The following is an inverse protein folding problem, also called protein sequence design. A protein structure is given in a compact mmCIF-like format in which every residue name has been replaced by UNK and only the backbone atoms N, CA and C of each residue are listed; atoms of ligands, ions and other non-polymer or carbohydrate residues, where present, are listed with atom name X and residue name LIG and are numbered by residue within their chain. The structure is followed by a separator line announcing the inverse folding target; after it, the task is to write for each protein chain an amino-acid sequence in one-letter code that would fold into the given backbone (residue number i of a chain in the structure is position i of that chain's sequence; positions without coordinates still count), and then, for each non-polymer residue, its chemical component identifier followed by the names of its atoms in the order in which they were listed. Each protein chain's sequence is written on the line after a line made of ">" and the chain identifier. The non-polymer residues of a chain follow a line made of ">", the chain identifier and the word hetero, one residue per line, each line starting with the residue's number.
data_IF_290317044434
#
_entry.id   IF_290317044434
#
_cell.length_a   1.000
_cell.length_b   1.000
_cell.length_c   1.000
_cell.angle_alpha   90.00
_cell.angle_beta   90.00
_cell.angle_gamma   90.00
#
_symmetry.space_group_name_H-M   'P 1'
#
loop_
_entity.id
_entity.type
_entity.pdbx_description
1 polymer ?
#
# COMPACT_ATOMS: atom_id res chain seq x y z
N UNK A 1 1.39 -16.55 30.72
CA UNK A 1 0.42 -15.18 29.98
C UNK A 1 0.37 -15.59 28.76
N UNK A 2 -0.93 -16.01 28.01
CA UNK A 2 -1.16 -15.66 26.20
C UNK A 2 -1.90 -14.39 25.93
N UNK A 3 -2.02 -14.37 24.88
CA UNK A 3 -2.83 -13.21 24.24
C UNK A 3 -3.75 -13.86 23.93
N UNK A 4 -5.01 -13.50 24.28
CA UNK A 4 -6.69 -13.39 23.23
C UNK A 4 -6.76 -13.02 22.41
N UNK A 5 -7.20 -14.08 21.54
CA UNK A 5 -7.58 -13.72 20.01
C UNK A 5 -9.39 -13.54 20.13
N UNK A 6 -9.35 -12.73 19.14
CA UNK A 6 -9.04 -11.86 18.13
C UNK A 6 -8.54 -10.42 19.08
N UNK A 7 -7.22 -9.82 18.49
CA UNK A 7 -6.56 -8.89 18.92
C UNK A 7 -7.53 -7.52 18.25
N UNK A 8 -7.80 -6.15 19.18
CA UNK A 8 -7.71 -4.97 18.87
C UNK A 8 -7.01 -4.25 17.61
N UNK A 9 -7.44 -4.20 16.57
CA UNK A 9 -6.52 -3.45 15.90
C UNK A 9 -7.29 -1.99 15.33
N UNK A 10 -6.49 -0.86 16.17
CA UNK A 10 -6.64 0.80 15.44
C UNK A 10 -5.75 1.06 14.54
N UNK A 11 -6.91 2.45 13.40
CA UNK A 11 -5.83 2.67 12.49
C UNK A 11 -5.90 4.17 12.65
N UNK A 12 -5.42 4.50 12.05
CA UNK A 12 -4.78 6.45 12.35
C UNK A 12 -6.40 7.16 11.46
N UNK A 13 -6.49 6.65 10.39
CA UNK A 13 -7.60 6.68 9.45
C UNK A 13 -8.27 5.63 9.50
N UNK A 14 -9.29 5.57 9.43
CA UNK A 14 -10.42 4.21 9.20
C UNK A 14 -10.93 4.51 7.46
N UNK A 15 -11.03 5.97 7.09
CA UNK A 15 -11.60 6.20 5.96
C UNK A 15 -11.07 6.22 4.85
N UNK A 16 -9.51 7.06 4.97
CA UNK A 16 -8.49 6.54 4.28
C UNK A 16 -8.52 5.31 4.11
N UNK A 17 -7.82 4.43 5.00
CA UNK A 17 -7.45 3.27 4.84
C UNK A 17 -8.72 2.47 3.56
N UNK A 18 -9.69 2.71 3.21
CA UNK A 18 -10.53 1.86 2.27
C UNK A 18 -9.95 2.55 1.06
N UNK A 19 -9.53 3.49 0.37
CA UNK A 19 -8.91 4.19 -0.69
C UNK A 19 -7.36 3.09 -0.84
N UNK A 20 -7.38 1.99 -1.49
CA UNK A 20 -6.60 0.79 -1.85
C UNK A 20 -5.51 2.05 -2.70
N UNK A 21 -5.57 2.62 -3.46
CA UNK A 21 -4.69 3.48 -3.71
C UNK A 21 -5.38 4.84 -5.19
N UNK A 22 -4.75 5.87 -5.41
CA UNK A 22 -4.79 6.67 -6.78
C UNK A 22 -4.09 6.68 -7.71
N UNK A 23 -4.17 6.91 -8.92
CA UNK A 23 -3.16 7.25 -10.01
C UNK A 23 -2.62 8.54 -9.83
N UNK A 24 -1.08 8.93 -9.41
CA UNK A 24 -0.63 10.40 -9.67
C UNK A 24 -0.22 10.24 -10.89
N UNK A 25 -0.18 11.66 -11.41
CA UNK A 25 0.43 11.77 -12.78
C UNK A 25 2.12 12.00 -12.67
N UNK A 26 2.91 11.09 -12.85
CA UNK A 26 4.72 11.11 -13.12
C UNK A 26 4.95 12.74 -14.45
N UNK A 27 5.12 13.72 -13.81
CA UNK A 27 5.97 14.63 -14.73
C UNK A 27 7.25 14.44 -14.63
N UNK A 28 7.55 13.34 -15.58
CA UNK A 28 9.03 13.08 -16.04
C UNK A 28 9.63 14.58 -16.59
N UNK A 29 10.17 15.49 -15.20
CA UNK A 29 10.92 16.21 -15.36
C UNK A 29 11.70 16.00 -16.93
N UNK A 30 11.50 17.09 -17.76
CA UNK A 30 12.35 16.90 -19.00
C UNK A 30 13.98 16.50 -19.19
N UNK A 31 14.19 15.07 -18.44
CA UNK A 31 15.99 14.87 -18.78
C UNK A 31 16.22 15.69 -20.05
N UNK A 32 16.91 16.25 -19.64
CA UNK A 32 18.71 16.75 -20.60
C UNK A 32 19.22 15.96 -21.36
N UNK A 33 18.70 15.76 -22.39
CA UNK A 33 19.41 13.97 -22.75
C UNK A 33 20.91 14.43 -23.35
N UNK A 34 21.80 14.11 -22.50
CA UNK A 34 23.12 13.70 -23.61
C UNK A 34 23.24 12.56 -23.97
N UNK A 35 22.99 12.14 -24.90
CA UNK A 35 22.91 11.24 -26.03
C UNK A 35 24.03 9.87 -25.79
N UNK A 36 22.73 9.62 -25.30
CA UNK A 36 23.22 7.77 -25.31
C UNK A 36 22.39 6.96 -26.26
N UNK A 37 22.51 6.86 -27.32
CA UNK A 37 21.66 5.93 -28.49
C UNK A 37 22.20 4.53 -27.78
N UNK A 38 20.85 3.95 -26.86
CA UNK A 38 21.16 2.46 -27.25
C UNK A 38 19.34 2.08 -27.41
N UNK A 39 19.63 0.94 -28.51
CA UNK A 39 18.94 0.44 -29.00
C UNK A 39 17.86 -0.62 -28.12
N UNK A 40 16.40 -0.41 -28.55
CA UNK A 40 15.44 -1.45 -28.64
C UNK A 40 14.87 -2.29 -27.58
N UNK A 41 13.72 -2.47 -27.36
CA UNK A 41 12.91 -2.85 -26.58
C UNK A 41 11.50 -2.75 -27.24
N UNK A 42 10.62 -3.43 -27.69
CA UNK A 42 9.67 -3.84 -28.33
C UNK A 42 8.55 -4.07 -27.02
N UNK A 43 8.12 -2.75 -27.17
CA UNK A 43 6.60 -2.88 -26.42
C UNK A 43 5.40 -2.92 -27.69
N UNK A 44 5.01 -4.23 -28.04
CA UNK A 44 3.46 -4.87 -28.35
C UNK A 44 2.88 -4.26 -27.84
N UNK A 45 1.82 -2.99 -27.94
CA UNK A 45 0.39 -3.35 -28.01
C UNK A 45 -0.10 -2.15 -28.93
N UNK A 46 -1.45 -2.42 -29.98
CA UNK A 46 -1.71 -1.68 -31.12
C UNK A 46 -2.12 -0.25 -30.82
N UNK A 47 -1.68 0.33 -32.23
CA UNK A 47 -2.42 1.69 -32.41
C UNK A 47 -3.14 1.94 -33.37
N UNK A 48 -4.61 2.16 -32.83
CA UNK A 48 -5.69 2.33 -34.16
C UNK A 48 -5.09 3.62 -34.95
N UNK A 49 -5.38 3.02 -36.41
CA UNK A 49 -5.14 4.03 -37.73
C UNK A 49 -5.27 5.33 -37.94
N UNK A 50 -5.11 6.23 -37.79
CA UNK A 50 -4.47 7.15 -39.23
C UNK A 50 -5.95 8.13 -39.76
N UNK A 51 -5.91 9.28 -39.41
CA UNK A 51 -6.58 9.62 -40.65
C UNK A 51 -5.65 11.02 -40.75
N UNK A 52 -4.90 11.52 -41.93
CA UNK A 52 -3.95 12.20 -42.48
C UNK A 52 -4.70 13.82 -42.40
N UNK A 53 -4.06 14.46 -41.44
CA UNK A 53 -3.96 15.66 -42.20
C UNK A 53 -2.82 16.47 -41.20
N UNK A 54 -1.45 16.98 -42.74
CA UNK A 54 -0.97 18.03 -43.24
C UNK A 54 -0.76 19.73 -42.25
N UNK A 55 -0.87 19.82 -41.17
CA UNK A 55 -0.24 21.44 -41.22
C UNK A 55 0.12 21.53 -39.32
N UNK A 56 1.41 21.81 -39.45
CA UNK A 56 2.01 22.47 -38.72
C UNK A 56 1.95 22.40 -37.07
N UNK A 57 3.04 21.82 -36.50
CA UNK A 57 4.26 22.87 -35.39
C UNK A 57 5.45 21.67 -35.36
N UNK A 58 6.48 22.16 -34.95
CA UNK A 58 7.25 21.65 -34.00
C UNK A 58 6.82 21.54 -32.62
N UNK A 59 5.96 20.67 -32.30
CA UNK A 59 5.53 20.21 -31.08
C UNK A 59 6.63 18.90 -30.50
N UNK A 60 7.46 19.05 -29.40
CA UNK A 60 8.27 18.29 -28.82
C UNK A 60 6.83 17.55 -28.39
N UNK A 61 7.23 16.80 -28.29
CA UNK A 61 5.94 15.26 -27.72
C UNK A 61 6.19 15.58 -26.49
N UNK A 62 5.68 16.37 -25.90
CA UNK A 62 5.25 16.48 -24.57
C UNK A 62 4.95 15.00 -23.56
N UNK A 63 5.78 14.67 -22.83
CA UNK A 63 5.89 12.84 -22.19
C UNK A 63 4.78 13.04 -21.59
N UNK A 64 3.48 12.27 -22.13
CA UNK A 64 2.28 11.84 -21.69
C UNK A 64 2.15 11.40 -20.45
N UNK A 65 1.60 12.29 -19.58
CA UNK A 65 1.61 12.08 -17.64
C UNK A 65 1.72 10.81 -17.71
N UNK A 66 2.77 9.78 -17.43
CA UNK A 66 2.70 8.01 -17.09
C UNK A 66 1.67 8.19 -15.49
N UNK A 67 1.30 7.90 -15.50
CA UNK A 67 0.18 7.72 -13.90
C UNK A 67 0.35 6.59 -13.63
N UNK A 68 1.17 6.29 -12.27
CA UNK A 68 1.59 5.05 -11.78
C UNK A 68 0.04 5.33 -10.09
N UNK A 69 0.18 4.19 -10.21
CA UNK A 69 -0.66 3.74 -8.79
C UNK A 69 0.07 3.85 -7.92
N UNK A 70 -0.29 4.48 -6.69
CA UNK A 70 0.04 5.02 -5.37
C UNK A 70 -0.68 4.38 -4.27
N UNK A 71 0.21 3.75 -3.40
CA UNK A 71 -1.06 3.07 -2.34
C UNK A 71 -0.95 4.17 -0.89
N UNK A 72 -1.76 4.37 -0.28
CA UNK A 72 -1.85 5.08 0.89
C UNK A 72 -0.95 4.00 2.37
N UNK A 73 -0.98 4.77 2.89
CA UNK A 73 0.16 4.40 4.10
C UNK A 73 -1.02 4.69 5.38
N UNK A 74 -1.33 3.79 6.12
CA UNK A 74 -1.76 4.28 7.48
C UNK A 74 -1.30 3.51 8.74
N UNK A 75 -1.28 4.29 9.71
CA UNK A 75 -0.33 4.03 11.07
C UNK A 75 -1.29 2.53 11.78
N UNK A 76 -1.14 1.80 12.09
CA UNK A 76 -2.03 1.00 12.71
C UNK A 76 -1.31 0.35 14.18
N UNK A 77 -2.26 0.30 15.26
CA UNK A 77 -2.03 -0.20 15.71
C UNK A 77 -2.69 -1.66 17.13
N UNK A 78 -1.99 -2.49 17.25
CA UNK A 78 -2.76 -3.60 18.22
C UNK A 78 -2.72 -3.76 18.83
N UNK A 79 -4.05 -4.24 20.00
CA UNK A 79 -4.00 -4.04 21.01
C UNK A 79 -4.31 -5.59 21.82
N UNK A 80 -3.88 -6.38 22.71
CA UNK A 80 -4.27 -7.52 23.31
C UNK A 80 -4.43 -7.78 24.48
N UNK A 81 -5.52 -8.42 24.95
CA UNK A 81 -5.68 -8.85 26.70
C UNK A 81 -5.19 -9.94 26.63
N UNK A 82 -4.19 -10.40 27.50
CA UNK A 82 -3.15 -11.31 28.19
C UNK A 82 -4.22 -12.26 29.25
N UNK A 83 -4.86 -13.40 28.95
CA UNK A 83 -4.96 -14.49 29.89
C UNK A 83 -4.13 -15.71 30.43
N UNK A 84 -4.51 -16.50 31.50
CA UNK A 84 -3.47 -17.65 31.44
C UNK A 84 -4.55 -18.54 32.51
N UNK A 85 -4.64 -19.83 31.50
CA UNK A 85 -5.41 -20.89 32.17
C UNK A 85 -4.53 -21.69 32.99
N UNK A 86 -5.56 -21.70 34.21
CA UNK A 86 -4.93 -22.71 35.44
C UNK A 86 -5.34 -24.04 34.87
N UNK A 87 -3.96 -25.07 34.66
CA UNK A 87 -4.77 -26.54 34.75
C UNK A 87 -5.35 -27.21 35.83
N UNK A 88 -5.21 -27.03 37.03
CA UNK A 88 -5.84 -27.72 38.05
C UNK A 88 -7.39 -27.15 38.31
N UNK A 89 -7.35 -25.82 37.87
CA UNK A 89 -9.05 -25.02 38.19
C UNK A 89 -9.60 -25.25 37.11
N UNK A 90 -8.82 -25.33 35.36
CA UNK A 90 -9.70 -24.80 34.46
C UNK A 90 -10.21 -22.59 34.11
N UNK A 91 -9.94 -22.34 35.50
CA UNK A 91 -10.10 -20.81 35.23
C UNK A 91 -9.05 -20.07 34.99
N UNK A 92 -9.65 -19.28 33.94
CA UNK A 92 -8.86 -18.10 33.23
C UNK A 92 -9.02 -17.31 34.05
N UNK A 93 -7.19 -16.84 34.55
CA UNK A 93 -7.13 -15.63 35.20
C UNK A 93 -6.69 -14.73 33.93
N UNK A 94 -6.55 -12.88 34.22
CA UNK A 94 -6.07 -12.18 33.44
C UNK A 94 -5.08 -11.22 34.29
N UNK A 95 -4.23 -10.43 33.26
CA UNK A 95 -2.71 -10.09 33.47
C UNK A 95 -2.82 -9.75 34.28
N UNK A 96 -4.38 -7.96 34.16
CA UNK A 96 -4.57 -7.12 34.55
C UNK A 96 -5.31 -7.06 35.00
N UNK A 97 -6.41 -6.99 34.22
CA UNK A 97 -8.37 -7.06 34.04
C UNK A 97 -8.50 -7.19 33.19
N UNK A 98 -9.82 -7.86 32.77
CA UNK A 98 -10.86 -8.38 31.46
C UNK A 98 -11.17 -7.16 30.80
N UNK A 99 -10.85 -6.01 31.11
CA UNK A 99 -10.99 -4.86 30.26
C UNK A 99 -10.16 -4.01 29.72
N UNK A 100 -8.47 -4.63 29.92
CA UNK A 100 -7.48 -4.30 30.22
C UNK A 100 -6.73 -4.36 28.52
N UNK A 101 -6.18 -3.57 28.20
CA UNK A 101 -5.72 -4.00 26.86
C UNK A 101 -4.20 -3.73 26.77
N UNK A 102 -3.22 -4.37 26.01
CA UNK A 102 -1.79 -3.89 26.16
C UNK A 102 -1.89 -3.93 24.75
N UNK A 103 -1.24 -2.52 24.60
CA UNK A 103 -0.31 -2.01 22.75
C UNK A 103 0.88 -3.18 22.72
N UNK A 104 0.49 -3.74 21.55
CA UNK A 104 2.05 -5.07 21.52
C UNK A 104 2.28 -4.75 19.89
N UNK A 105 2.23 -3.86 19.30
CA UNK A 105 2.42 -3.67 17.99
C UNK A 105 3.52 -4.00 17.68
N UNK A 106 4.49 -3.68 18.48
CA UNK A 106 5.84 -4.05 17.80
C UNK A 106 6.41 -5.66 18.04
N UNK A 107 5.92 -6.24 18.51
CA UNK A 107 5.22 -7.39 18.70
C UNK A 107 5.14 -8.62 17.28
N UNK A 108 4.80 -7.85 16.75
CA UNK A 108 3.57 -8.38 15.69
C UNK A 108 4.13 -8.38 14.25
N UNK A 109 4.47 -9.14 13.44
CA UNK A 109 4.61 -8.73 12.02
C UNK A 109 2.85 -8.77 11.52
N UNK A 110 1.92 -7.79 10.87
CA UNK A 110 0.66 -8.13 10.07
C UNK A 110 1.29 -8.28 8.39
N UNK A 111 0.97 -9.54 8.09
CA UNK A 111 0.59 -9.67 6.51
C UNK A 111 -0.39 -9.07 5.90
N UNK A 112 -0.30 -8.57 4.94
CA UNK A 112 -1.14 -7.66 3.96
C UNK A 112 -1.69 -8.99 3.48
N UNK A 113 -3.05 -9.44 2.88
CA UNK A 113 -3.40 -10.38 2.69
C UNK A 113 -3.84 -10.55 1.15
N UNK A 114 -3.29 -9.32 0.77
CA UNK A 114 -3.55 -8.82 -0.71
C UNK A 114 -1.80 -8.16 -1.83
N UNK A 115 -1.37 -9.34 -1.99
CA UNK A 115 -0.40 -9.41 -2.46
C UNK A 115 0.53 -9.23 -3.33
N UNK A 116 -0.51 -8.10 -4.41
CA UNK A 116 -0.66 -7.32 -5.16
C UNK A 116 -0.03 -6.00 -4.83
N UNK A 117 0.05 -5.77 -3.77
CA UNK A 117 -0.18 -4.40 -3.01
C UNK A 117 1.22 -4.41 -2.16
N UNK A 118 2.39 -3.87 -2.56
CA UNK A 118 3.49 -4.14 -2.37
C UNK A 118 3.94 -2.98 -2.29
#
# INVERSE_FOLDING_TARGET
>A
WVPEFPFDIRLSDPRLSQIKGWRVSQYQLPKYSYNKKRLNSRSLWPATKQTNSELDRNEIPQPEPQCKLRYQQTDYEIYARFVAADSESGRTSYFLNHRTLLKITSLCTVRLSDPTVA
#
